data_IF_095950672248
#
_entry.id   IF_095950672248
#
_cell.length_a   1.000
_cell.length_b   1.000
_cell.length_c   1.000
_cell.angle_alpha   90.00
_cell.angle_beta   90.00
_cell.angle_gamma   90.00
#
_symmetry.space_group_name_H-M   'P 1'
#
loop_
_entity.id
_entity.type
_entity.pdbx_description
1 polymer ?
#
# COMPACT_ATOMS: atom_id res chain seq x y z
N UNK A 1 29.47 1.13 24.50
CA UNK A 1 27.94 0.83 24.01
C UNK A 1 27.62 1.55 23.07
N UNK A 2 27.16 1.17 22.35
CA UNK A 2 26.67 1.50 20.60
C UNK A 2 25.64 2.69 20.78
N UNK A 3 25.53 4.22 20.08
CA UNK A 3 23.98 4.76 20.21
C UNK A 3 23.81 4.32 18.83
N UNK A 4 22.38 4.98 18.51
CA UNK A 4 21.59 4.85 17.66
C UNK A 4 22.19 6.66 17.03
N UNK A 5 23.08 6.53 15.77
CA UNK A 5 22.67 8.14 15.76
C UNK A 5 22.31 8.60 14.34
N UNK A 6 21.43 7.87 13.80
CA UNK A 6 20.38 7.79 12.66
C UNK A 6 19.43 6.18 12.77
N UNK A 7 17.98 6.71 12.15
CA UNK A 7 16.75 5.99 12.17
C UNK A 7 16.23 6.24 10.76
N UNK A 8 15.35 5.33 10.30
CA UNK A 8 14.73 5.50 9.22
C UNK A 8 13.21 6.75 9.64
N UNK A 9 12.90 6.82 10.87
CA UNK A 9 12.10 7.86 11.56
C UNK A 9 12.38 9.34 10.95
N UNK A 10 13.84 9.63 11.28
CA UNK A 10 14.86 11.08 10.96
C UNK A 10 14.36 11.27 9.39
N UNK A 11 14.56 10.21 8.56
CA UNK A 11 14.06 10.25 7.08
C UNK A 11 12.98 11.26 6.73
N UNK A 12 11.54 11.13 7.47
CA UNK A 12 10.57 11.66 7.14
C UNK A 12 10.18 11.42 5.63
N UNK A 13 10.19 9.71 5.05
CA UNK A 13 10.15 9.74 3.88
C UNK A 13 8.87 8.63 4.37
N UNK A 14 8.05 8.83 3.05
CA UNK A 14 6.59 8.32 2.94
C UNK A 14 7.02 6.80 2.22
N UNK A 15 6.67 5.91 2.86
CA UNK A 15 6.86 4.10 1.90
C UNK A 15 5.55 3.74 1.73
N UNK A 16 4.76 4.05 1.00
CA UNK A 16 3.45 3.83 0.67
C UNK A 16 3.63 2.62 -0.18
N UNK A 17 2.19 1.62 0.15
CA UNK A 17 1.84 -0.03 -0.69
C UNK A 17 1.06 0.41 -1.61
N UNK A 18 0.87 0.02 -2.85
CA UNK A 18 0.28 -0.07 -4.02
C UNK A 18 -0.54 -1.00 -4.10
N UNK A 19 -1.68 -0.81 -4.32
CA UNK A 19 -2.48 -1.79 -5.17
C UNK A 19 -2.30 -1.69 -6.99
N UNK A 20 -1.81 -2.65 -7.04
CA UNK A 20 -1.56 -1.98 -9.28
C UNK A 20 -2.13 -3.10 -9.66
N UNK A 21 -3.01 -2.70 -10.72
CA UNK A 21 -4.29 -3.49 -12.10
C UNK A 21 -2.70 -3.02 -13.55
N UNK A 22 -3.36 -4.27 -14.35
CA UNK A 22 -2.86 -4.20 -15.76
C UNK A 22 -3.98 -3.23 -16.04
N UNK A 23 -3.64 -1.97 -17.15
CA UNK A 23 -4.32 -1.23 -17.43
C UNK A 23 -5.59 -1.64 -18.24
N UNK A 24 -4.73 -2.64 -19.21
CA UNK A 24 -6.04 -3.68 -19.92
C UNK A 24 -6.82 -4.09 -19.32
N UNK A 25 -6.71 -4.71 -17.89
CA UNK A 25 -7.84 -5.25 -17.44
C UNK A 25 -8.59 -4.51 -16.41
N UNK A 26 -8.25 -3.46 -15.94
CA UNK A 26 -8.49 -2.14 -15.21
C UNK A 26 -10.02 -1.52 -16.28
N UNK A 27 -9.54 -1.65 -17.41
CA UNK A 27 -10.57 -0.67 -18.44
C UNK A 27 -11.40 -1.53 -19.33
N UNK A 28 -11.03 -2.90 -18.98
CA UNK A 28 -12.28 -4.30 -19.96
C UNK A 28 -13.12 -4.32 -18.99
N UNK A 29 -12.34 -4.43 -17.50
CA UNK A 29 -12.97 -5.24 -16.43
C UNK A 29 -13.09 -4.17 -15.29
N UNK A 30 -13.67 -2.85 -15.43
CA UNK A 30 -13.59 -1.67 -14.29
C UNK A 30 -14.62 -2.45 -13.53
N UNK A 31 -15.37 -2.89 -13.53
CA UNK A 31 -16.62 -3.68 -12.13
C UNK A 31 -15.87 -4.87 -11.31
N UNK A 32 -14.68 -5.24 -11.53
CA UNK A 32 -14.06 -6.59 -11.08
C UNK A 32 -13.13 -5.53 -10.81
N UNK A 33 -12.13 -4.67 -10.90
CA UNK A 33 -11.51 -3.63 -10.13
C UNK A 33 -12.32 -3.35 -9.00
N UNK A 34 -13.52 -2.88 -8.75
CA UNK A 34 -14.25 -1.96 -7.96
C UNK A 34 -14.76 -3.09 -7.08
N UNK A 35 -14.97 -4.25 -7.34
CA UNK A 35 -14.90 -5.26 -6.73
C UNK A 35 -14.43 -5.60 -6.00
N UNK A 36 -13.29 -5.98 -6.06
CA UNK A 36 -11.65 -6.46 -5.34
C UNK A 36 -11.73 -5.20 -4.75
N UNK A 37 -11.36 -4.10 -4.55
CA UNK A 37 -11.45 -3.14 -3.80
C UNK A 37 -12.64 -2.97 -2.73
N UNK A 38 -14.07 -3.14 -3.16
CA UNK A 38 -14.62 -3.30 -2.11
C UNK A 38 -14.71 -4.55 -1.34
N UNK A 39 -14.23 -5.47 -1.99
CA UNK A 39 -13.95 -6.97 -0.84
C UNK A 39 -12.46 -6.68 0.19
N UNK A 40 -11.86 -6.09 -0.20
CA UNK A 40 -10.51 -5.65 -0.09
C UNK A 40 -10.91 -4.32 1.20
N UNK A 41 -11.47 -3.90 0.84
CA UNK A 41 -12.01 -2.81 2.37
C UNK A 41 -12.48 -3.34 3.68
N UNK A 42 -13.28 -4.31 2.94
CA UNK A 42 -14.35 -4.98 3.93
C UNK A 42 -13.82 -5.70 4.98
N UNK A 43 -12.40 -6.73 4.11
CA UNK A 43 -11.23 -7.19 4.50
C UNK A 43 -10.39 -6.66 5.46
N UNK A 44 -10.19 -5.36 5.35
CA UNK A 44 -9.39 -4.55 6.04
C UNK A 44 -10.02 -4.11 7.27
N UNK A 45 -11.44 -3.54 7.20
CA UNK A 45 -12.34 -3.29 8.27
C UNK A 45 -12.48 -4.10 9.31
N UNK A 46 -12.80 -5.66 8.70
CA UNK A 46 -13.13 -6.20 9.38
C UNK A 46 -11.49 -6.79 10.41
N UNK A 47 -10.27 -6.95 10.06
CA UNK A 47 -9.05 -7.33 10.66
C UNK A 47 -8.70 -6.03 11.56
N UNK A 48 -9.23 -4.86 11.50
CA UNK A 48 -8.85 -4.26 12.28
C UNK A 48 -10.31 -4.19 13.62
N UNK A 49 -10.88 -4.81 13.25
CA UNK A 49 -12.06 -5.02 14.90
C UNK A 49 -11.98 -6.53 15.22
N UNK A 50 -10.97 -7.55 14.72
CA UNK A 50 -10.64 -8.79 15.04
C UNK A 50 -9.63 -9.23 14.43
N UNK A 51 -8.27 -8.51 15.48
CA UNK A 51 -7.24 -8.37 15.40
C UNK A 51 -6.57 -9.96 15.80
N UNK A 52 -7.31 -10.26 17.26
CA UNK A 52 -7.20 -11.52 17.77
C UNK A 52 -7.23 -12.94 16.03
N UNK A 53 -8.07 -13.04 15.34
CA UNK A 53 -8.34 -13.92 14.88
C UNK A 53 -7.30 -13.42 13.30
N UNK A 54 -7.06 -12.22 12.90
CA UNK A 54 -6.36 -12.32 11.87
C UNK A 54 -5.44 -12.50 12.15
N UNK A 55 -4.83 -12.14 13.69
CA UNK A 55 -3.48 -12.65 13.69
C UNK A 55 -3.35 -14.12 13.55
N UNK A 56 -4.11 -15.13 14.06
CA UNK A 56 -4.46 -16.91 13.36
C UNK A 56 -4.17 -16.87 12.18
N UNK A 57 -4.55 -16.19 11.33
CA UNK A 57 -4.46 -16.49 9.97
C UNK A 57 -3.24 -16.18 9.48
N UNK A 58 -2.32 -14.86 9.88
CA UNK A 58 -1.28 -14.89 9.69
C UNK A 58 -0.30 -15.83 9.86
N UNK A 59 -0.36 -15.97 10.93
CA UNK A 59 0.41 -17.04 11.54
C UNK A 59 0.49 -18.46 11.37
N UNK A 60 -0.89 -19.34 10.46
CA UNK A 60 -1.10 -20.41 9.78
C UNK A 60 -0.53 -20.65 9.06
N UNK A 61 -0.49 -19.50 8.20
CA UNK A 61 -0.04 -19.05 7.01
C UNK A 61 1.74 -18.94 6.92
N UNK A 62 1.86 -18.23 7.55
CA UNK A 62 3.07 -17.58 6.92
C UNK A 62 4.01 -18.29 8.47
N UNK A 63 3.77 -19.20 9.20
CA UNK A 63 4.48 -19.47 10.64
C UNK A 63 5.38 -18.60 11.07
N UNK A 64 4.61 -17.58 11.08
CA UNK A 64 5.61 -16.23 11.94
C UNK A 64 5.03 -16.06 13.26
N UNK A 65 5.69 -15.66 14.15
CA UNK A 65 5.55 -15.38 16.08
C UNK A 65 4.41 -14.81 15.59
N UNK A 66 3.37 -15.07 16.43
CA UNK A 66 2.07 -14.65 17.41
C UNK A 66 2.39 -13.16 17.85
N UNK A 67 4.05 -12.72 18.26
CA UNK A 67 4.26 -11.83 19.01
C UNK A 67 4.65 -10.58 18.03
N UNK A 68 5.46 -11.09 16.64
CA UNK A 68 6.09 -10.99 16.31
C UNK A 68 4.97 -10.16 14.88
N UNK A 69 3.60 -11.06 14.89
CA UNK A 69 2.47 -10.40 13.85
C UNK A 69 1.90 -8.94 14.71
N UNK A 70 1.66 -9.34 15.89
CA UNK A 70 0.97 -8.53 16.61
C UNK A 70 1.78 -7.30 16.70
N UNK A 71 3.39 -7.24 16.59
CA UNK A 71 4.52 -5.63 16.61
C UNK A 71 4.15 -5.02 14.83
N UNK A 72 3.77 -5.91 14.32
CA UNK A 72 3.63 -5.22 12.89
C UNK A 72 2.22 -4.60 12.51
N UNK A 73 1.30 -5.07 13.61
CA UNK A 73 -0.05 -4.91 13.26
C UNK A 73 -0.04 -3.01 14.14
N UNK A 74 0.74 -3.59 15.23
CA UNK A 74 0.86 -2.04 16.68
C UNK A 74 1.79 -0.87 15.10
N UNK A 75 2.75 -0.91 14.75
CA UNK A 75 2.73 -0.47 14.15
C UNK A 75 2.85 0.38 12.71
N UNK A 76 2.20 -0.68 11.81
CA UNK A 76 1.77 -0.52 10.64
C UNK A 76 -0.20 -1.03 10.58
N UNK A 77 -0.83 -0.18 10.45
CA UNK A 77 -2.10 -0.23 10.31
C UNK A 77 -2.44 0.17 8.76
N UNK A 78 -2.81 -1.07 8.13
CA UNK A 78 -3.36 -1.05 6.83
C UNK A 78 -4.56 -0.09 6.60
N UNK A 79 -4.53 1.16 5.28
CA UNK A 79 -5.15 1.60 5.16
C UNK A 79 -5.71 1.67 3.64
N UNK A 80 -6.79 2.00 2.75
CA UNK A 80 -7.16 1.75 1.62
C UNK A 80 -7.86 3.41 1.61
N UNK A 81 -7.25 4.28 1.48
CA UNK A 81 -7.11 5.89 0.75
C UNK A 81 -6.43 6.18 -0.90
N UNK A 82 -7.05 7.13 -1.58
CA UNK A 82 -7.06 7.84 -2.80
C UNK A 82 -5.65 7.96 -2.60
N UNK A 83 -4.68 7.74 -3.42
CA UNK A 83 -3.51 8.01 -3.60
C UNK A 83 -3.26 9.62 -3.40
N UNK A 84 -2.63 10.82 -2.78
CA UNK A 84 -2.68 11.97 -2.84
C UNK A 84 -1.49 12.44 -3.62
N UNK A 85 -1.43 14.23 -4.08
CA UNK A 85 -0.92 14.54 -4.92
C UNK A 85 1.05 14.48 -4.15
N UNK A 86 0.96 14.55 -2.90
CA UNK A 86 2.34 14.23 -1.84
C UNK A 86 2.65 12.79 -2.33
N UNK A 87 2.11 12.01 -1.92
CA UNK A 87 2.52 10.61 -2.18
C UNK A 87 3.02 10.37 -4.23
N UNK A 88 1.94 10.40 -4.71
CA UNK A 88 2.22 11.32 -6.53
C UNK A 88 4.06 11.67 -6.63
N UNK A 89 4.09 12.93 -5.99
CA UNK A 89 5.07 13.50 -5.93
C UNK A 89 6.80 12.74 -5.30
N UNK A 90 6.07 11.86 -3.89
CA UNK A 90 7.29 11.37 -3.22
C UNK A 90 7.05 9.89 -4.35
N UNK A 91 6.83 9.77 -5.12
CA UNK A 91 6.89 8.09 -5.92
C UNK A 91 7.72 8.68 -7.45
N UNK A 92 7.14 9.94 -7.59
CA UNK A 92 8.28 10.85 -9.08
C UNK A 92 9.52 10.97 -8.84
N UNK A 93 10.06 11.63 -6.95
CA UNK A 93 11.36 11.58 -6.82
C UNK A 93 12.24 10.12 -6.40
N UNK A 94 11.46 9.30 -6.33
CA UNK A 94 11.78 7.59 -5.96
C UNK A 94 11.99 7.23 -7.61
N UNK A 95 11.67 7.61 -8.60
CA UNK A 95 11.47 7.05 -10.14
C UNK A 95 12.74 7.95 -10.47
N UNK A 96 12.54 9.14 -10.31
CA UNK A 96 13.85 9.79 -11.11
C UNK A 96 15.45 9.70 -10.56
N UNK A 97 15.06 9.32 -9.31
CA UNK A 97 16.60 8.83 -8.61
C UNK A 97 16.56 7.39 -9.51
N UNK A 98 16.13 6.23 -9.34
CA UNK A 98 15.81 5.20 -9.89
C UNK A 98 16.48 5.46 -11.44
N UNK A 99 16.51 6.14 -12.39
CA UNK A 99 16.40 6.83 -13.50
C UNK A 99 17.90 7.38 -13.62
N UNK A 100 18.27 8.17 -12.66
CA UNK A 100 19.57 8.75 -12.37
C UNK A 100 21.10 7.92 -12.06
N UNK A 101 20.12 6.59 -11.41
CA UNK A 101 21.02 5.63 -11.12
C UNK A 101 21.29 4.58 -12.57
N UNK A 102 20.61 4.55 -13.32
CA UNK A 102 20.63 3.86 -14.25
C UNK A 102 19.70 2.56 -13.89
N UNK A 103 18.94 2.03 -12.88
CA UNK A 103 18.12 1.73 -11.89
C UNK A 103 16.95 1.38 -13.14
N UNK A 104 16.40 2.26 -13.60
CA UNK A 104 15.08 2.03 -14.75
C UNK A 104 15.88 2.59 -15.93
N UNK A 105 15.45 2.79 -17.15
CA UNK A 105 15.74 2.94 -18.48
C UNK A 105 14.73 3.80 -18.92
N UNK A 106 14.05 4.10 -18.33
CA UNK A 106 13.13 5.23 -19.39
C UNK A 106 12.40 5.99 -17.75
N UNK A 107 12.20 7.07 -18.39
CA UNK A 107 11.08 8.34 -17.06
C UNK A 107 10.20 7.51 -16.97
N UNK A 108 9.82 7.78 -16.10
CA UNK A 108 8.08 7.27 -15.34
C UNK A 108 7.62 8.53 -15.01
N UNK A 109 6.52 8.73 -15.59
CA UNK A 109 5.57 9.90 -14.89
C UNK A 109 4.32 9.19 -14.53
N UNK A 110 4.65 9.09 -12.92
CA UNK A 110 3.72 8.50 -12.06
C UNK A 110 2.25 8.81 -11.54
N UNK A 111 1.85 10.58 -12.26
CA UNK A 111 0.96 10.64 -11.92
C UNK A 111 0.11 10.10 -13.29
N UNK A 112 0.54 9.70 -14.62
CA UNK A 112 0.07 8.65 -15.30
C UNK A 112 -0.39 7.58 -15.35
N UNK A 113 -0.12 6.82 -14.24
CA UNK A 113 -0.12 5.80 -13.59
C UNK A 113 -0.92 5.04 -12.57
N UNK A 114 -1.54 6.02 -11.75
CA UNK A 114 -2.73 6.25 -10.76
C UNK A 114 -3.73 6.23 -11.49
N UNK A 115 -4.77 5.68 -11.18
CA UNK A 115 -5.84 5.74 -11.35
C UNK A 115 -7.44 5.65 -10.10
N UNK A 116 -7.75 7.04 -9.35
CA UNK A 116 -8.33 7.27 -8.22
C UNK A 116 -9.66 6.96 -8.08
N UNK A 117 -9.98 7.02 -9.21
CA UNK A 117 -11.59 6.50 -9.52
C UNK A 117 -12.16 5.08 -9.28
N UNK A 118 -11.15 3.80 -9.49
CA UNK A 118 -11.58 2.82 -8.51
C UNK A 118 -11.58 2.73 -7.19
N UNK A 119 -10.78 3.67 -6.68
CA UNK A 119 -11.35 3.10 -5.63
C UNK A 119 -12.36 4.65 -4.57
N UNK A 120 -12.00 5.43 -5.18
CA UNK A 120 -13.50 6.56 -4.89
C UNK A 120 -14.96 6.25 -4.66
N UNK A 121 -14.89 5.48 -6.03
CA UNK A 121 -16.17 4.33 -5.98
C UNK A 121 -16.14 3.34 -5.32
N UNK A 122 -14.96 3.08 -5.05
CA UNK A 122 -15.69 1.65 -3.87
C UNK A 122 -15.74 2.07 -2.47
N UNK A 123 -15.08 3.53 -2.20
CA UNK A 123 -15.46 3.98 -0.75
C UNK A 123 -16.48 4.43 -0.59
N UNK A 124 -16.98 5.28 -1.74
CA UNK A 124 -18.39 6.13 -1.63
C UNK A 124 -19.32 4.96 -1.50
N UNK A 125 -19.57 3.67 -1.73
CA UNK A 125 -20.51 3.01 -1.29
C UNK A 125 -20.94 2.53 0.34
N UNK A 126 -20.69 3.25 1.24
CA UNK A 126 -20.96 3.57 2.56
C UNK A 126 -21.99 3.83 2.81
#
# INVERSE_FOLDING_TARGET
>A
GAKVIADGELLNVSSPEFLIARTKFAKEHPELVEKFLKVYEKARVWQESNLDEAIKIYTSAKKIDVEIVKEVFNHDKPILVPVTKEIIAEQQKTADFQYKLGSIKKEIKTDKVVDNSFVEKALKAK
#
